data_IF_155488914697
#
_entry.id   IF_155488914697
#
_cell.length_a   1.000
_cell.length_b   1.000
_cell.length_c   1.000
_cell.angle_alpha   90.00
_cell.angle_beta   90.00
_cell.angle_gamma   90.00
#
_symmetry.space_group_name_H-M   'P 1'
#
loop_
_entity.id
_entity.type
_entity.pdbx_description
1 polymer ?
#
# COMPACT_ATOMS: atom_id res chain seq x y z
N UNK A 1 17.67 2.96 -21.82
CA UNK A 1 16.23 2.86 -22.01
C UNK A 1 16.23 3.43 -20.62
N UNK A 2 14.83 3.99 -20.15
CA UNK A 2 14.67 5.48 -19.10
C UNK A 2 13.63 4.43 -18.70
N UNK A 3 13.42 3.50 -17.60
CA UNK A 3 12.54 3.07 -16.82
C UNK A 3 11.17 4.40 -16.04
N UNK A 4 11.75 5.18 -15.48
CA UNK A 4 10.78 6.13 -15.20
C UNK A 4 9.66 6.93 -16.40
N UNK A 5 10.07 6.48 -17.65
CA UNK A 5 9.21 6.93 -18.54
C UNK A 5 8.26 6.19 -19.16
N UNK A 6 8.43 4.86 -18.06
CA UNK A 6 7.16 3.74 -18.32
C UNK A 6 5.92 4.29 -17.68
N UNK A 7 6.05 5.21 -17.19
CA UNK A 7 4.76 5.67 -16.50
C UNK A 7 5.04 7.38 -16.53
N UNK A 8 4.48 7.30 -17.54
CA UNK A 8 4.08 9.08 -17.82
C UNK A 8 2.91 9.71 -16.71
N UNK A 9 1.59 9.44 -16.61
CA UNK A 9 1.05 9.61 -15.84
C UNK A 9 1.45 9.78 -13.93
N UNK A 10 2.51 9.18 -13.94
CA UNK A 10 3.13 9.30 -12.60
C UNK A 10 3.65 10.66 -12.20
N UNK A 11 4.59 10.75 -13.55
CA UNK A 11 5.55 11.68 -13.93
C UNK A 11 4.78 13.20 -13.62
N UNK A 12 3.18 13.01 -14.14
CA UNK A 12 2.33 14.62 -14.39
C UNK A 12 1.99 14.81 -13.18
N UNK A 13 1.95 13.65 -11.39
CA UNK A 13 1.88 14.54 -10.76
C UNK A 13 3.00 14.70 -9.09
N UNK A 14 2.48 15.54 -8.98
CA UNK A 14 3.54 15.84 -7.76
C UNK A 14 3.14 15.17 -6.56
N UNK A 15 4.14 14.10 -6.55
CA UNK A 15 4.52 13.26 -5.60
C UNK A 15 5.12 13.47 -4.16
N UNK A 16 4.87 13.61 -2.94
CA UNK A 16 6.11 13.68 -1.78
C UNK A 16 6.52 12.42 -1.32
N UNK A 17 7.77 12.40 -1.32
CA UNK A 17 8.27 10.85 -1.28
C UNK A 17 8.78 11.13 0.14
N UNK A 18 8.19 10.18 1.26
CA UNK A 18 9.06 9.99 2.47
C UNK A 18 9.93 8.61 2.55
N UNK A 19 10.75 8.70 3.08
CA UNK A 19 11.63 7.89 3.50
C UNK A 19 11.49 7.67 4.90
N UNK A 20 11.26 6.56 5.56
CA UNK A 20 11.40 6.09 6.84
C UNK A 20 12.64 4.71 6.85
N UNK A 21 13.94 5.12 7.73
CA UNK A 21 14.70 4.00 7.81
C UNK A 21 15.50 4.06 9.11
N UNK A 22 15.28 2.54 9.52
CA UNK A 22 15.74 2.56 11.01
C UNK A 22 16.25 0.94 10.80
N UNK A 23 16.14 0.08 11.82
CA UNK A 23 16.62 -1.20 12.32
C UNK A 23 15.44 -2.05 12.08
N UNK A 24 15.32 -3.59 12.54
CA UNK A 24 13.90 -3.94 12.28
C UNK A 24 13.40 -4.20 13.18
N UNK A 25 11.99 -4.08 13.54
CA UNK A 25 11.17 -3.81 14.87
C UNK A 25 11.51 -2.30 15.26
N UNK A 26 11.10 -1.20 14.43
CA UNK A 26 11.62 0.23 15.00
C UNK A 26 10.42 1.20 14.96
N UNK A 27 9.67 0.16 14.79
CA UNK A 27 8.32 0.59 14.42
C UNK A 27 7.47 1.53 13.44
N UNK A 28 8.28 1.08 12.08
CA UNK A 28 8.39 2.10 10.95
C UNK A 28 6.90 1.80 10.45
N UNK A 29 6.68 0.47 10.62
CA UNK A 29 5.35 -0.27 10.10
C UNK A 29 4.38 0.61 10.34
N UNK A 30 4.35 0.81 11.71
CA UNK A 30 3.45 1.53 12.64
C UNK A 30 2.78 2.59 12.05
N UNK A 31 4.01 3.69 12.00
CA UNK A 31 3.96 4.65 10.93
C UNK A 31 3.04 5.05 10.12
N UNK A 32 3.85 3.77 9.36
CA UNK A 32 3.20 3.87 7.60
C UNK A 32 1.85 3.59 7.72
N UNK A 33 1.35 2.28 8.73
CA UNK A 33 -0.01 1.89 8.65
C UNK A 33 -0.97 3.24 9.21
N UNK A 34 -0.66 3.79 10.01
CA UNK A 34 -1.36 4.81 10.75
C UNK A 34 -1.52 5.98 9.79
N UNK A 35 -0.81 6.20 8.81
CA UNK A 35 -0.71 6.90 7.59
C UNK A 35 -1.78 6.42 6.45
N UNK A 36 -2.00 4.97 6.38
CA UNK A 36 -3.04 4.37 5.57
C UNK A 36 -4.29 4.80 6.10
N UNK A 37 -4.86 4.60 7.62
CA UNK A 37 -5.73 4.60 8.34
C UNK A 37 -6.33 6.06 8.04
N UNK A 38 -5.37 6.82 7.90
CA UNK A 38 -6.16 8.83 8.16
C UNK A 38 -6.43 8.63 7.00
N UNK A 39 -5.73 8.29 5.57
CA UNK A 39 -6.06 8.40 3.94
C UNK A 39 -7.55 8.51 3.33
N UNK A 40 -8.21 8.91 2.69
CA UNK A 40 -9.56 8.96 1.79
C UNK A 40 -9.54 7.28 0.76
N UNK A 41 -8.36 6.80 0.27
CA UNK A 41 -8.06 5.89 -0.42
C UNK A 41 -6.06 5.60 -0.10
N UNK A 42 -5.68 4.54 -0.24
CA UNK A 42 -4.49 3.54 -0.16
C UNK A 42 -4.15 2.10 -0.81
N UNK A 43 -3.36 2.39 -0.73
CA UNK A 43 -2.39 1.01 -1.01
C UNK A 43 -1.32 0.87 -0.28
N UNK A 44 -1.13 -0.63 0.27
CA UNK A 44 -0.31 -1.21 1.06
C UNK A 44 0.78 -2.22 0.20
N UNK A 45 1.50 -1.79 -0.06
CA UNK A 45 2.71 -2.81 -1.19
C UNK A 45 3.93 -3.71 -0.21
N UNK A 46 3.71 -4.95 -0.27
CA UNK A 46 4.96 -5.33 0.67
C UNK A 46 5.24 -6.56 0.19
N UNK A 47 5.89 -7.04 0.81
CA UNK A 47 7.49 -8.15 -0.19
C UNK A 47 6.17 -9.64 0.33
N UNK A 48 5.48 -10.10 1.26
CA UNK A 48 5.43 -11.17 1.70
C UNK A 48 3.59 -11.23 2.03
N UNK A 49 2.57 -11.96 1.45
CA UNK A 49 1.31 -12.21 1.73
C UNK A 49 1.15 -12.70 3.24
N UNK A 50 1.91 -12.61 3.91
CA UNK A 50 1.82 -12.67 5.45
C UNK A 50 1.42 -11.19 5.82
N UNK A 51 2.76 -10.29 5.62
CA UNK A 51 2.13 -8.63 6.40
C UNK A 51 1.20 -8.06 5.33
N UNK A 52 0.67 -8.32 3.96
CA UNK A 52 -0.02 -7.97 3.09
C UNK A 52 -1.60 -8.42 3.80
N UNK A 53 -1.53 -9.73 4.72
CA UNK A 53 -2.79 -10.10 5.24
C UNK A 53 -2.66 -9.64 7.22
N UNK A 54 -1.48 -9.25 6.89
CA UNK A 54 -1.82 -8.28 8.70
C UNK A 54 -2.11 -7.08 8.30
N UNK A 55 -1.58 -6.22 7.44
CA UNK A 55 -2.01 -4.95 7.30
C UNK A 55 -3.55 -4.75 7.13
N UNK A 56 -4.30 -5.65 5.69
CA UNK A 56 -5.05 -5.88 5.61
C UNK A 56 -6.34 -6.11 7.06
N UNK A 57 -5.96 -6.84 7.81
CA UNK A 57 -6.79 -7.31 8.66
C UNK A 57 -6.65 -5.92 9.69
N UNK A 58 -5.63 -5.39 9.84
CA UNK A 58 -5.44 -4.24 11.09
C UNK A 58 -6.44 -3.25 10.75
N UNK A 59 -6.56 -2.73 9.22
CA UNK A 59 -7.56 -1.35 9.01
C UNK A 59 -8.76 -1.79 9.03
N UNK A 60 -8.93 -3.06 8.26
CA UNK A 60 -10.58 -3.81 8.81
C UNK A 60 -11.06 -3.71 10.25
N UNK A 61 -10.14 -4.32 11.25
CA UNK A 61 -9.95 -4.25 12.61
C UNK A 61 -10.82 -2.80 12.66
N UNK A 62 -10.11 -1.87 12.41
CA UNK A 62 -10.73 -0.53 13.13
C UNK A 62 -11.48 0.51 11.64
N UNK A 63 -12.99 -0.46 10.87
CA UNK A 63 -13.36 -0.05 10.01
C UNK A 63 -12.93 0.91 8.76
N UNK A 64 -11.55 0.29 8.44
CA UNK A 64 -11.23 0.78 7.36
C UNK A 64 -11.62 -0.09 6.36
N UNK A 65 -12.58 -0.16 5.54
CA UNK A 65 -12.96 -1.19 4.40
C UNK A 65 -11.44 -1.11 3.49
N UNK A 66 -10.60 -2.55 3.64
CA UNK A 66 -9.72 -2.70 3.10
C UNK A 66 -9.17 -3.92 2.56
N UNK A 67 -9.39 -4.22 1.14
CA UNK A 67 -8.96 -5.17 0.39
C UNK A 67 -7.65 -5.85 0.55
N UNK A 68 -7.70 -7.56 0.71
CA UNK A 68 -6.60 -8.02 0.40
C UNK A 68 -6.23 -8.74 -0.92
N UNK A 69 -5.45 -8.71 -1.64
CA UNK A 69 -4.65 -8.90 -3.10
C UNK A 69 -3.85 -9.38 -3.16
N UNK A 70 -2.96 -10.78 -3.06
CA UNK A 70 -2.29 -11.34 -3.39
C UNK A 70 -2.46 -12.41 -4.20
N UNK A 71 -1.27 -12.97 -5.28
CA UNK A 71 -1.41 -14.58 -6.04
C UNK A 71 -1.88 -15.33 -5.67
N UNK A 72 -2.25 -15.50 -4.22
CA UNK A 72 -2.77 -16.78 -3.74
C UNK A 72 -4.53 -16.52 -3.23
N UNK A 73 -4.53 -15.12 -2.60
CA UNK A 73 -5.87 -14.97 -2.00
C UNK A 73 -6.34 -13.43 -2.64
N UNK A 74 -7.34 -13.55 -2.84
CA UNK A 74 -8.28 -12.14 -3.12
C UNK A 74 -9.25 -12.22 -2.62
N UNK A 75 -9.54 -11.27 -1.40
CA UNK A 75 -10.30 -10.52 -0.67
C UNK A 75 -10.50 -9.23 -0.80
N UNK A 76 -11.88 -9.24 -1.60
CA UNK A 76 -12.77 -7.76 -2.15
C UNK A 76 -13.83 -7.38 -1.27
N UNK A 77 -13.85 -6.15 -0.95
CA UNK A 77 -14.90 -5.30 -0.34
C UNK A 77 -15.25 -4.40 -1.05
N UNK A 78 -17.15 -4.79 -1.38
CA UNK A 78 -17.34 -3.87 -2.36
C UNK A 78 -17.31 -2.03 -1.74
N UNK A 79 -16.79 -1.11 -2.28
CA UNK A 79 -16.74 0.05 -2.50
C UNK A 79 -15.61 0.26 -1.37
N UNK A 80 -14.52 -0.43 -0.92
CA UNK A 80 -13.11 -0.58 -0.48
C UNK A 80 -12.43 0.58 -1.51
N UNK A 81 -11.72 1.79 -0.89
CA UNK A 81 -10.54 2.51 -1.45
C UNK A 81 -9.63 2.36 -0.35
N UNK A 82 -8.90 0.91 0.21
CA UNK A 82 -8.08 1.05 0.58
C UNK A 82 -7.52 -0.65 -0.08
N UNK A 83 -6.50 -1.06 -0.40
CA UNK A 83 -5.97 -1.98 -0.53
C UNK A 83 -4.72 -2.55 0.10
N UNK A 84 -4.50 -3.71 0.43
CA UNK A 84 -3.49 -4.29 1.01
C UNK A 84 -2.75 -5.13 -0.03
N UNK A 85 -1.65 -4.99 -0.97
CA UNK A 85 -0.96 -6.44 -1.95
C UNK A 85 0.14 -6.77 -1.53
N UNK A 86 0.33 -7.65 -2.56
CA UNK A 86 1.61 -8.05 -2.75
C UNK A 86 2.38 -7.09 -3.67
N UNK A 87 3.87 -7.01 -4.05
CA UNK A 87 4.18 -6.18 -5.10
C UNK A 87 3.82 -7.21 -6.71
N UNK A 88 3.96 -7.92 -7.15
CA UNK A 88 3.60 -8.78 -8.18
C UNK A 88 1.83 -8.32 -8.15
N UNK A 89 1.26 -8.18 -7.23
CA UNK A 89 -0.14 -7.96 -7.42
C UNK A 89 -0.56 -6.05 -7.54
N UNK A 90 0.11 -5.44 -7.70
CA UNK A 90 -0.02 -4.01 -7.78
C UNK A 90 -0.14 -3.59 -8.58
N UNK A 91 -1.46 -2.61 -8.25
CA UNK A 91 -2.06 -2.11 -9.35
C UNK A 91 -1.95 -0.23 -9.65
N UNK A 92 -1.37 -0.18 -10.40
CA UNK A 92 -0.26 1.02 -11.05
C UNK A 92 -1.05 2.23 -11.94
N UNK A 93 -2.36 1.94 -12.33
CA UNK A 93 -3.08 2.70 -12.68
C UNK A 93 -4.35 3.46 -11.66
N UNK A 94 -4.78 2.95 -10.79
CA UNK A 94 -5.08 3.56 -10.06
C UNK A 94 -4.88 4.72 -9.45
N UNK A 95 -5.47 5.52 -8.90
CA UNK A 95 -4.73 6.87 -7.55
C UNK A 95 -4.97 6.37 -6.80
N UNK A 96 -3.70 6.80 -5.73
CA UNK A 96 -4.43 6.67 -4.34
C UNK A 96 -3.76 8.36 -3.98
N UNK A 97 -4.66 8.57 -2.81
CA UNK A 97 -4.10 9.35 -1.95
C UNK A 97 -2.82 8.97 -1.24
N UNK A 98 -2.54 7.79 -0.43
CA UNK A 98 -1.41 7.74 0.05
C UNK A 98 -0.54 5.90 -0.93
N UNK A 99 0.29 5.76 -0.65
CA UNK A 99 1.06 4.50 -1.30
C UNK A 99 2.23 4.43 -0.19
N UNK A 100 2.16 3.51 0.35
CA UNK A 100 3.24 2.69 1.55
C UNK A 100 3.74 1.25 0.72
N UNK A 101 5.42 1.44 0.43
CA UNK A 101 6.37 0.74 0.03
C UNK A 101 6.78 0.19 1.22
N UNK A 102 6.78 -1.00 1.62
CA UNK A 102 7.65 -1.70 2.94
C UNK A 102 8.27 -2.50 2.57
N UNK A 103 9.57 -2.55 3.49
CA UNK A 103 10.53 -3.94 2.64
C UNK A 103 11.61 -2.94 1.39
N UNK A 104 12.19 -1.63 1.59
CA UNK A 104 12.73 -1.11 -0.07
C UNK A 104 13.98 -1.34 0.65
#
# INVERSE_FOLDING_TARGET
MHPHMWYPKAQEKKCNVFLQVGPTNSGKTYSAVNRLEASSSCVYCGPLRLLAREVAKRLNKVNVHCNLITRQERNEIEGAKHSSVTFEMADMTTNYQCVVIDEI
#
